data_IF_994871232377
#
_entry.id   IF_994871232377
#
_cell.length_a   1.000
_cell.length_b   1.000
_cell.length_c   1.000
_cell.angle_alpha   90.00
_cell.angle_beta   90.00
_cell.angle_gamma   90.00
#
_symmetry.space_group_name_H-M   'P 1'
#
loop_
_entity.id
_entity.type
_entity.pdbx_description
1 polymer ?
#
# COMPACT_ATOMS: atom_id res chain seq x y z
N UNK A 1 -5.75 28.59 8.96
CA UNK A 1 -5.44 27.93 7.87
C UNK A 1 -5.58 26.57 8.09
N UNK A 2 -6.23 25.99 7.46
CA UNK A 2 -6.37 24.46 6.93
C UNK A 2 -5.33 23.82 6.47
N UNK A 3 -4.60 23.15 6.86
CA UNK A 3 -3.28 22.61 5.87
C UNK A 3 -4.14 21.61 5.34
N UNK A 4 -4.10 22.43 3.61
CA UNK A 4 -4.43 21.49 2.51
C UNK A 4 -3.75 20.13 2.57
N UNK A 5 -4.43 19.09 3.22
CA UNK A 5 -4.38 17.99 2.95
C UNK A 5 -3.86 17.40 1.24
N UNK A 6 -2.47 17.35 1.39
CA UNK A 6 -2.40 16.40 0.19
C UNK A 6 -3.07 15.01 0.16
N UNK A 7 -4.51 14.85 -1.20
CA UNK A 7 -4.91 14.18 -1.18
C UNK A 7 -3.77 12.33 -1.37
N UNK A 8 -2.99 12.44 -2.21
CA UNK A 8 -2.10 11.70 -2.43
C UNK A 8 -1.07 11.03 -0.78
N UNK A 9 -0.85 11.71 -0.06
CA UNK A 9 -0.13 11.82 0.88
C UNK A 9 -1.36 11.44 1.79
N UNK A 10 -2.78 11.79 1.71
CA UNK A 10 -3.64 11.13 2.47
C UNK A 10 -3.65 9.62 2.41
N UNK A 11 -3.73 9.39 0.84
CA UNK A 11 -4.36 8.06 0.48
C UNK A 11 -2.97 6.82 0.68
N UNK A 12 -1.50 7.17 0.86
CA UNK A 12 -0.44 7.06 1.25
C UNK A 12 -0.57 6.18 2.91
N UNK A 13 -1.29 7.18 3.16
CA UNK A 13 -1.04 7.28 4.78
C UNK A 13 -2.36 5.82 5.10
N UNK A 14 -3.15 5.94 4.53
CA UNK A 14 -4.27 4.61 4.63
C UNK A 14 -4.30 4.03 4.40
N UNK A 15 -3.50 3.49 3.45
CA UNK A 15 -2.77 2.25 2.53
C UNK A 15 -1.85 1.84 4.07
N UNK A 16 -1.19 2.60 4.19
CA UNK A 16 -0.18 2.35 5.70
C UNK A 16 -0.62 1.97 6.79
N UNK A 17 -1.21 2.61 7.15
CA UNK A 17 -2.36 2.48 8.09
C UNK A 17 -3.11 0.92 8.74
N UNK A 18 -3.90 0.76 6.86
CA UNK A 18 -3.86 -1.11 7.06
C UNK A 18 -2.90 -1.96 7.46
N UNK A 19 -1.14 -1.72 6.90
CA UNK A 19 -0.93 -2.90 7.16
C UNK A 19 -0.48 -2.63 8.71
N UNK A 20 -0.04 -0.93 9.20
CA UNK A 20 0.28 -0.82 10.28
C UNK A 20 -0.44 -1.67 11.63
N UNK A 21 -2.08 -2.05 11.69
CA UNK A 21 -2.94 -2.24 11.99
C UNK A 21 -2.91 -3.45 11.83
N UNK A 22 -2.93 -4.29 11.10
CA UNK A 22 -2.77 -5.84 10.62
C UNK A 22 -1.50 -6.60 11.21
N UNK A 23 0.08 -5.77 11.39
CA UNK A 23 0.91 -6.04 12.06
C UNK A 23 0.75 -6.24 13.48
N UNK A 24 0.22 -4.64 13.93
CA UNK A 24 0.06 -4.63 15.66
C UNK A 24 -1.08 -5.61 15.93
N UNK A 25 -1.94 -6.35 15.18
CA UNK A 25 -2.48 -7.31 15.92
C UNK A 25 -2.67 -8.65 15.37
N UNK A 26 -0.79 -8.73 15.36
CA UNK A 26 -0.15 -10.17 14.54
C UNK A 26 -1.30 -10.96 13.93
N UNK A 27 -1.61 -10.53 12.53
CA UNK A 27 -2.16 -11.07 11.32
C UNK A 27 -0.50 -11.65 10.64
N UNK A 28 -1.15 -12.78 10.31
CA UNK A 28 0.44 -13.10 9.26
C UNK A 28 0.01 -13.14 7.75
N UNK A 29 -0.92 -13.23 7.39
CA UNK A 29 -1.43 -12.71 6.40
C UNK A 29 -2.66 -11.67 5.77
N UNK A 30 -2.57 -11.15 4.77
CA UNK A 30 -3.33 -9.92 4.47
C UNK A 30 -4.31 -10.14 3.01
N UNK A 31 -5.79 -10.06 3.43
CA UNK A 31 -6.71 -9.98 1.78
C UNK A 31 -7.04 -8.81 1.36
N UNK A 32 -6.61 -8.11 0.74
CA UNK A 32 -6.90 -6.48 0.23
C UNK A 32 -7.87 -6.45 -1.29
N UNK A 33 -7.89 -5.30 -1.39
CA UNK A 33 -8.52 -5.10 -2.98
C UNK A 33 -8.00 -3.93 -3.62
N UNK A 34 -8.98 -3.57 -4.33
CA UNK A 34 -7.80 -2.18 -5.33
C UNK A 34 -9.15 -1.37 -4.55
N UNK A 35 -7.98 -0.49 -3.33
CA UNK A 35 -8.43 0.59 -2.61
C UNK A 35 -8.85 1.74 -3.40
N UNK A 36 -10.43 1.97 -3.36
CA UNK A 36 -10.67 3.15 -3.82
C UNK A 36 -10.68 3.12 -5.75
N UNK A 37 -10.46 2.63 -6.11
CA UNK A 37 -10.35 2.04 -7.69
C UNK A 37 -11.88 2.11 -8.24
N UNK A 38 -12.87 1.96 -7.86
CA UNK A 38 -14.05 1.93 -8.15
C UNK A 38 -15.00 3.71 -8.14
N UNK A 39 -15.95 3.80 -7.04
CA UNK A 39 -16.66 5.27 -7.11
C UNK A 39 -15.55 5.94 -6.42
N UNK A 40 -14.10 5.63 -6.43
CA UNK A 40 -13.53 7.55 -6.14
C UNK A 40 -12.60 7.26 -7.05
N UNK A 41 -12.62 6.36 -7.95
CA UNK A 41 -12.07 6.80 -9.57
C UNK A 41 -10.53 6.73 -9.00
N UNK A 42 -9.53 6.32 -8.17
CA UNK A 42 -8.49 6.13 -8.23
C UNK A 42 -7.97 5.32 -9.40
N UNK A 43 -6.69 5.77 -10.31
CA UNK A 43 -6.12 4.72 -10.55
C UNK A 43 -5.47 3.51 -10.66
N UNK A 44 -5.89 2.56 -11.16
CA UNK A 44 -5.39 1.25 -10.75
C UNK A 44 -4.06 0.88 -10.18
N UNK A 45 -3.37 1.37 -11.39
CA UNK A 45 -2.09 0.94 -11.36
C UNK A 45 -0.92 1.86 -10.66
N UNK A 46 -1.64 3.18 -9.92
CA UNK A 46 -1.31 3.81 -9.41
C UNK A 46 -1.34 3.59 -7.72
N UNK A 47 -2.36 2.68 -7.67
CA UNK A 47 -2.87 1.85 -6.34
C UNK A 47 -2.06 0.55 -6.07
N UNK A 48 -1.60 0.14 -7.21
CA UNK A 48 -0.67 -1.41 -7.08
C UNK A 48 0.41 -0.76 -6.69
N UNK A 49 1.39 0.39 -7.07
CA UNK A 49 2.56 0.77 -6.88
C UNK A 49 2.70 1.21 -5.51
N UNK A 50 1.72 2.02 -5.12
CA UNK A 50 1.53 2.38 -3.30
C UNK A 50 1.63 1.06 -2.49
N UNK A 51 0.78 -0.49 -3.13
CA UNK A 51 0.77 -1.12 -2.27
C UNK A 51 2.21 -1.97 -2.48
N UNK A 52 2.91 -1.88 -3.60
CA UNK A 52 4.09 -2.47 -3.76
C UNK A 52 5.21 -2.12 -3.07
N UNK A 53 5.60 -0.43 -2.66
CA UNK A 53 5.91 0.32 -1.78
C UNK A 53 5.70 -0.04 -0.15
N UNK A 54 4.30 -0.27 -0.02
CA UNK A 54 3.93 -1.07 1.57
C UNK A 54 4.83 -2.44 1.43
N UNK A 55 4.63 -3.31 0.38
CA UNK A 55 5.03 -4.68 0.75
C UNK A 55 7.09 -4.71 0.87
N UNK A 56 7.28 -3.35 -0.06
CA UNK A 56 8.80 -3.45 0.44
C UNK A 56 9.01 -3.08 2.39
N UNK A 57 8.08 -2.09 2.31
CA UNK A 57 8.58 -1.48 3.67
C UNK A 57 8.24 -2.66 4.53
N UNK A 58 7.47 -3.26 4.35
CA UNK A 58 7.18 -4.63 5.41
C UNK A 58 7.30 -5.95 5.15
N UNK A 59 8.31 -5.70 4.26
CA UNK A 59 9.12 -7.04 3.98
C UNK A 59 9.25 -7.46 5.32
N UNK A 60 9.03 -8.95 4.74
CA UNK A 60 8.74 -10.19 6.23
C UNK A 60 8.11 -10.42 7.48
N UNK A 61 7.59 -8.88 7.28
CA UNK A 61 6.27 -8.88 8.26
C UNK A 61 4.94 -9.86 8.13
N UNK A 62 4.84 -9.55 7.06
CA UNK A 62 3.57 -10.83 6.32
C UNK A 62 4.30 -12.04 5.64
N UNK A 63 3.82 -13.56 6.12
CA UNK A 63 4.11 -14.51 5.32
C UNK A 63 2.81 -14.02 3.81
N UNK A 64 1.90 -13.97 3.51
CA UNK A 64 1.54 -13.60 2.16
C UNK A 64 0.35 -12.30 2.17
N UNK A 65 0.54 -11.62 1.06
CA UNK A 65 -0.69 -10.67 1.00
C UNK A 65 -1.10 -10.94 -0.69
N UNK A 66 -2.02 -10.99 -0.31
CA UNK A 66 -3.55 -11.38 -1.70
C UNK A 66 -4.25 -10.59 -2.12
N UNK A 67 -4.28 -10.24 -3.11
CA UNK A 67 -5.55 -8.69 -3.40
C UNK A 67 -6.48 -9.76 -4.25
N UNK A 68 -7.81 -9.70 -3.44
CA UNK A 68 -8.81 -10.02 -4.02
C UNK A 68 -9.73 -9.20 -4.98
N UNK A 69 -10.35 -9.75 -6.38
CA UNK A 69 -11.01 -9.11 -7.26
C UNK A 69 -12.37 -9.45 -7.27
N UNK A 70 -13.44 -8.72 -7.26
CA UNK A 70 -14.72 -9.42 -7.30
C UNK A 70 -14.72 -8.59 -9.47
N UNK A 71 -15.06 -9.86 -9.86
CA UNK A 71 -15.04 -9.09 -11.17
C UNK A 71 -16.62 -9.57 -11.51
N UNK A 72 -17.39 -8.04 -11.53
CA UNK A 72 -18.66 -7.81 -11.69
C UNK A 72 -19.05 -6.89 -12.82
N UNK A 73 -20.31 -6.10 -12.79
CA UNK A 73 -20.79 -5.21 -14.26
C UNK A 73 -20.24 -3.87 -14.19
N UNK A 74 -19.15 -3.79 -13.13
CA UNK A 74 -18.91 -2.41 -12.39
C UNK A 74 -16.90 -2.22 -12.97
N UNK A 75 -16.32 -3.69 -13.65
CA UNK A 75 -15.60 -3.91 -14.37
C UNK A 75 -15.31 -3.16 -16.27
N UNK A 76 -14.59 -3.04 -16.80
CA UNK A 76 -14.50 -2.51 -17.97
C UNK A 76 -15.24 -1.16 -18.49
N UNK A 77 -15.83 -0.34 -17.73
CA UNK A 77 -16.48 0.33 -18.35
C UNK A 77 -15.62 1.59 -18.87
N UNK A 78 -16.00 2.44 -19.78
CA UNK A 78 -15.52 3.51 -19.86
C UNK A 78 -14.18 4.61 -19.07
N UNK A 79 -14.72 4.34 -17.56
CA UNK A 79 -13.57 4.93 -16.55
C UNK A 79 -12.67 4.12 -16.22
N UNK A 80 -12.69 2.10 -16.39
CA UNK A 80 -12.10 1.65 -16.11
C UNK A 80 -11.75 0.27 -16.89
N UNK A 81 -11.28 0.67 -18.07
CA UNK A 81 -11.48 -0.13 -19.78
C UNK A 81 -10.50 -1.81 -18.95
N UNK A 82 -9.66 -1.91 -18.43
CA UNK A 82 -8.85 -2.83 -18.19
C UNK A 82 -8.75 -3.44 -17.05
N UNK A 83 -10.35 -2.62 -15.84
CA UNK A 83 -10.63 -2.96 -14.85
C UNK A 83 -9.30 -3.47 -13.51
N UNK A 84 -9.76 -3.64 -12.64
CA UNK A 84 -8.49 -3.76 -11.65
C UNK A 84 -7.93 -5.11 -11.49
N UNK A 85 -8.27 -5.82 -11.89
CA UNK A 85 -7.56 -7.29 -11.84
C UNK A 85 -5.65 -7.44 -12.97
N UNK A 86 -5.92 -6.52 -14.19
CA UNK A 86 -4.52 -6.40 -14.91
C UNK A 86 -3.23 -5.89 -14.47
N UNK A 87 -3.85 -4.18 -13.92
CA UNK A 87 -2.91 -3.61 -13.39
C UNK A 87 -2.47 -4.13 -12.57
N UNK A 88 -2.95 -4.59 -11.44
CA UNK A 88 -2.81 -5.07 -10.14
C UNK A 88 -2.05 -6.74 -10.60
N UNK A 89 -2.02 -7.32 -11.38
CA UNK A 89 -1.65 -8.53 -11.75
C UNK A 89 -0.07 -8.30 -12.25
N UNK A 90 -0.04 -7.14 -13.71
CA UNK A 90 1.30 -6.91 -13.87
C UNK A 90 2.08 -6.56 -12.86
N UNK A 91 2.02 -5.95 -11.65
CA UNK A 91 2.89 -4.94 -11.13
C UNK A 91 2.93 -5.81 -9.29
N UNK A 92 2.17 -6.80 -9.18
CA UNK A 92 1.93 -7.27 -8.00
C UNK A 92 1.85 -9.02 -8.10
N UNK A 93 1.40 -9.76 -9.01
CA UNK A 93 1.93 -11.06 -9.10
C UNK A 93 2.82 -12.04 -8.78
N UNK A 94 2.62 -12.75 -7.97
CA UNK A 94 4.47 -13.64 -7.93
C UNK A 94 5.52 -12.87 -7.23
N UNK A 95 5.39 -11.26 -6.64
CA UNK A 95 6.07 -10.74 -6.39
C UNK A 95 6.54 -11.46 -4.60
N UNK A 96 7.74 -11.44 -4.51
CA UNK A 96 8.44 -12.17 -3.86
C UNK A 96 9.42 -10.92 -3.08
N UNK A 97 9.34 -10.17 -1.59
CA UNK A 97 10.30 -9.47 -0.75
C UNK A 97 10.63 -10.49 0.31
N UNK A 98 12.04 -10.21 0.17
CA UNK A 98 13.11 -10.68 1.43
C UNK A 98 13.38 -9.23 2.67
N UNK A 99 13.34 -9.41 3.83
CA UNK A 99 13.92 -8.19 4.87
C UNK A 99 15.18 -8.29 3.96
N UNK A 100 15.88 -6.63 4.30
CA UNK A 100 16.88 -6.00 3.77
C UNK A 100 17.74 -7.11 4.58
N UNK A 101 19.13 -7.66 3.99
CA UNK A 101 19.92 -8.05 5.04
C UNK A 101 20.73 -7.14 5.54
N UNK A 102 20.86 -5.58 5.20
CA UNK A 102 21.69 -4.79 6.19
C UNK A 102 20.29 -3.37 6.16
N UNK A 103 21.02 -3.08 7.32
CA UNK A 103 19.63 -1.81 8.22
C UNK A 103 20.34 -0.72 7.12
N UNK A 104 19.45 0.16 6.21
CA UNK A 104 19.89 1.44 5.67
C UNK A 104 19.84 2.38 6.90
N UNK A 105 20.54 3.24 6.77
CA UNK A 105 20.63 4.68 7.24
C UNK A 105 19.39 5.57 6.66
N UNK A 106 18.46 5.81 7.24
CA UNK A 106 17.44 6.23 6.42
C UNK A 106 16.06 5.17 5.95
N UNK A 107 16.21 4.64 5.90
CA UNK A 107 15.21 3.42 5.81
C UNK A 107 13.97 3.35 6.61
N UNK A 108 13.01 2.96 5.94
CA UNK A 108 11.84 3.19 6.80
C UNK A 108 11.41 1.46 6.37
N UNK A 109 10.95 1.05 7.44
CA UNK A 109 11.16 -0.95 7.92
C UNK A 109 9.88 -0.69 8.31
N UNK A 110 8.76 -1.78 8.42
CA UNK A 110 7.87 -1.41 9.12
C UNK A 110 6.91 -0.70 9.35
N UNK A 111 6.06 -0.38 10.71
CA UNK A 111 5.17 0.62 10.95
C UNK A 111 5.47 1.88 11.41
N UNK A 112 6.88 2.03 11.38
CA UNK A 112 7.42 3.47 12.07
C UNK A 112 8.02 4.21 11.08
N UNK A 113 7.46 5.16 10.32
CA UNK A 113 7.88 6.15 9.71
C UNK A 113 8.75 7.10 10.73
N UNK A 114 10.03 7.29 10.71
CA UNK A 114 11.43 7.83 11.40
C UNK A 114 10.45 9.29 11.29
N UNK A 115 9.84 9.39 12.66
CA UNK A 115 9.92 10.95 12.61
C UNK A 115 11.21 11.49 13.55
N UNK A 116 11.80 12.17 12.49
CA UNK A 116 12.83 13.01 13.12
C UNK A 116 12.06 14.33 13.30
N UNK A 117 11.52 14.40 14.77
CA UNK A 117 11.75 15.24 15.28
C UNK A 117 13.27 15.49 16.00
N UNK A 118 13.56 16.59 14.85
CA UNK A 118 15.23 17.17 15.01
C UNK A 118 15.86 17.63 16.46
N UNK A 119 16.46 17.20 17.00
CA UNK A 119 17.41 17.29 18.31
C UNK A 119 17.06 18.80 18.15
N UNK A 120 16.54 19.49 18.11
CA UNK A 120 16.34 21.22 18.89
C UNK A 120 15.90 21.34 20.11
N UNK A 121 16.54 21.44 21.61
CA UNK A 121 15.96 20.73 22.73
C UNK A 121 16.59 20.86 24.06
N UNK A 122 17.56 21.99 23.72
CA UNK A 122 18.41 22.35 24.87
C UNK A 122 19.43 21.08 25.28
#
# INVERSE_FOLDING_TARGET
MAAYLDPELTKEKMLENIFAIAYRHKHGCLVLSAFGCGAFKNPPEHVALLFKSLIYQYAGYFKKVYFAFVDDHNTGNQINPDGNFLPFKTILDGLNVHPPTTIRVNGVSGPNRVLNKTSDGK
#
